data_IF_853937901065
#
_entry.id   IF_853937901065
#
_cell.length_a   1.000
_cell.length_b   1.000
_cell.length_c   1.000
_cell.angle_alpha   90.00
_cell.angle_beta   90.00
_cell.angle_gamma   90.00
#
_symmetry.space_group_name_H-M   'P 1'
#
loop_
_entity.id
_entity.type
_entity.pdbx_description
1 polymer ?
#
# COMPACT_ATOMS: atom_id res chain seq x y z
N UNK A 1 -12.71 19.25 -10.96
CA UNK A 1 -13.08 18.18 -10.58
C UNK A 1 -14.35 17.71 -11.39
N UNK A 2 -15.58 19.11 -11.40
CA UNK A 2 -16.80 17.87 -11.82
C UNK A 2 -16.49 17.12 -13.45
N UNK A 3 -16.39 17.46 -14.12
CA UNK A 3 -15.75 16.98 -15.87
C UNK A 3 -15.19 15.05 -15.29
N UNK A 4 -14.45 14.89 -14.31
CA UNK A 4 -14.20 13.36 -13.90
C UNK A 4 -15.11 12.79 -13.53
N UNK A 5 -15.49 13.92 -12.65
CA UNK A 5 -17.48 12.92 -11.83
C UNK A 5 -18.33 12.82 -13.06
N UNK A 6 -19.02 13.12 -14.01
CA UNK A 6 -19.20 12.82 -15.19
C UNK A 6 -18.88 11.66 -15.79
N UNK A 7 -17.55 11.83 -16.27
CA UNK A 7 -17.28 10.87 -16.76
C UNK A 7 -17.25 9.27 -15.82
N UNK A 8 -16.73 9.88 -15.11
CA UNK A 8 -17.12 8.14 -13.67
C UNK A 8 -18.45 7.83 -13.80
N UNK A 9 -19.37 8.94 -13.87
CA UNK A 9 -20.98 8.75 -13.30
C UNK A 9 -21.33 8.09 -14.93
N UNK A 10 -21.21 7.98 -16.04
CA UNK A 10 -21.66 7.83 -17.31
C UNK A 10 -21.15 5.99 -17.44
N UNK A 11 -19.47 5.86 -16.72
CA UNK A 11 -18.98 4.73 -17.17
C UNK A 11 -20.01 3.57 -15.95
N UNK A 12 -19.83 4.07 -14.85
CA UNK A 12 -20.49 3.62 -13.90
C UNK A 12 -22.07 2.60 -14.09
N UNK A 13 -23.00 3.83 -15.25
CA UNK A 13 -24.25 3.76 -15.87
C UNK A 13 -24.10 2.48 -16.49
N UNK A 14 -22.95 2.83 -17.72
CA UNK A 14 -22.72 1.28 -18.75
C UNK A 14 -22.62 0.07 -18.35
N UNK A 15 -21.43 -0.12 -16.98
CA UNK A 15 -21.46 -1.25 -16.43
C UNK A 15 -22.34 -1.83 -15.68
N UNK A 16 -23.65 -0.91 -14.82
CA UNK A 16 -24.62 -1.18 -14.44
C UNK A 16 -25.85 -1.83 -15.22
N UNK A 17 -25.77 -1.15 -16.61
CA UNK A 17 -26.40 -1.50 -17.61
C UNK A 17 -26.02 -3.16 -17.94
N UNK A 18 -24.69 -3.14 -18.54
CA UNK A 18 -24.00 -4.42 -18.72
C UNK A 18 -24.21 -5.67 -17.83
N UNK A 19 -24.01 -5.36 -16.48
CA UNK A 19 -24.66 -6.44 -15.43
C UNK A 19 -25.74 -6.81 -15.05
N UNK A 20 -26.82 -5.83 -15.33
CA UNK A 20 -28.17 -6.14 -15.03
C UNK A 20 -28.59 -6.53 -16.56
N UNK A 21 -27.87 -6.25 -17.95
CA UNK A 21 -28.42 -7.37 -18.62
C UNK A 21 -27.92 -8.94 -19.15
N UNK A 22 -26.80 -9.20 -18.49
CA UNK A 22 -26.55 -10.12 -18.01
C UNK A 22 -26.90 -11.16 -17.37
N UNK A 23 -27.61 -10.31 -16.58
CA UNK A 23 -28.37 -11.21 -15.19
C UNK A 23 -29.65 -11.65 -15.76
N UNK A 24 -30.48 -10.52 -16.94
CA UNK A 24 -31.37 -11.06 -17.48
C UNK A 24 -31.67 -12.44 -18.82
N UNK A 25 -30.33 -12.05 -18.96
CA UNK A 25 -30.31 -13.25 -20.18
C UNK A 25 -29.71 -14.56 -19.40
N UNK A 26 -29.24 -13.82 -18.51
CA UNK A 26 -29.14 -15.99 -17.79
C UNK A 26 -30.47 -16.58 -17.17
N UNK A 27 -31.36 -15.31 -16.54
CA UNK A 27 -32.92 -15.49 -16.18
C UNK A 27 -33.75 -16.23 -17.03
N UNK A 28 -33.51 -15.11 -18.44
CA UNK A 28 -34.39 -16.07 -19.71
C UNK A 28 -33.99 -16.97 -20.42
N UNK A 29 -32.64 -17.54 -20.07
CA UNK A 29 -32.45 -19.38 -20.78
C UNK A 29 -33.40 -19.98 -19.55
N UNK A 30 -34.95 -20.33 -20.38
CA UNK A 30 -35.50 -21.31 -19.29
C UNK A 30 -34.59 -22.96 -19.70
N UNK A 31 -34.59 -23.22 -18.01
CA UNK A 31 -34.23 -24.67 -18.38
C UNK A 31 -34.70 -25.98 -19.34
N UNK A 32 -33.83 -25.86 -19.91
CA UNK A 32 -34.21 -27.32 -20.94
C UNK A 32 -34.31 -28.13 -20.29
N UNK A 33 -35.14 -29.22 -20.68
CA UNK A 33 -35.74 -30.59 -20.04
C UNK A 33 -34.52 -31.45 -20.01
N UNK A 34 -33.17 -31.23 -19.97
CA UNK A 34 -31.83 -32.05 -19.56
C UNK A 34 -31.65 -31.86 -18.08
N UNK A 35 -31.86 -31.28 -17.26
CA UNK A 35 -32.10 -31.41 -15.88
C UNK A 35 -32.96 -32.09 -14.90
N UNK A 36 -33.23 -32.83 -15.83
CA UNK A 36 -34.98 -33.38 -15.04
C UNK A 36 -35.06 -35.06 -14.76
N UNK A 37 -33.51 -35.51 -15.06
CA UNK A 37 -33.95 -36.95 -14.92
C UNK A 37 -32.74 -37.36 -14.22
N UNK A 38 -32.81 -37.98 -12.92
CA UNK A 38 -31.30 -38.59 -11.99
C UNK A 38 -31.66 -39.82 -12.36
N UNK A 39 -30.99 -40.63 -12.40
CA UNK A 39 -30.26 -41.58 -11.67
C UNK A 39 -30.96 -42.84 -11.66
N UNK A 40 -31.03 -44.62 -11.74
CA UNK A 40 -30.86 -45.53 -11.80
C UNK A 40 -29.89 -46.06 -12.47
N UNK A 41 -28.64 -46.68 -11.95
CA UNK A 41 -28.48 -48.48 -11.59
C UNK A 41 -28.24 -49.05 -12.98
N UNK A 42 -26.95 -49.44 -13.61
CA UNK A 42 -26.61 -50.75 -13.47
C UNK A 42 -26.82 -51.99 -14.37
N UNK A 43 -25.80 -52.17 -15.58
CA UNK A 43 -25.37 -53.76 -15.49
C UNK A 43 -26.02 -54.13 -17.01
N UNK A 44 -24.63 -54.78 -17.63
CA UNK A 44 -24.60 -55.93 -18.44
C UNK A 44 -24.79 -55.71 -19.68
N UNK A 45 -25.08 -56.06 -21.35
CA UNK A 45 -23.61 -57.26 -21.58
C UNK A 45 -23.00 -56.77 -23.12
N UNK A 46 -21.87 -57.25 -23.22
CA UNK A 46 -20.98 -57.35 -24.07
C UNK A 46 -20.92 -57.45 -25.38
N UNK A 47 -20.43 -57.78 -26.56
CA UNK A 47 -18.74 -57.94 -26.52
C UNK A 47 -18.04 -57.60 -27.56
N UNK A 48 -16.70 -58.10 -27.45
CA UNK A 48 -15.80 -57.97 -28.54
C UNK A 48 -14.35 -56.75 -28.42
N UNK A 49 -12.59 -57.46 -28.28
CA UNK A 49 -12.28 -58.96 -28.68
C UNK A 49 -10.81 -59.10 -27.95
N UNK A 50 -10.45 -60.12 -27.22
CA UNK A 50 -9.52 -61.07 -27.86
C UNK A 50 -8.00 -60.89 -27.16
N UNK A 51 -7.51 -62.07 -26.97
CA UNK A 51 -6.08 -62.02 -26.59
C UNK A 51 -6.03 -62.27 -24.89
N UNK A 52 -5.94 -63.46 -24.25
CA UNK A 52 -5.18 -64.68 -24.53
C UNK A 52 -3.67 -64.54 -23.74
N UNK A 53 -2.79 -64.83 -22.42
CA UNK A 53 -2.79 -65.99 -21.95
C UNK A 53 -2.59 -66.27 -20.21
N UNK A 54 -2.84 -67.21 -19.89
CA UNK A 54 -2.29 -68.27 -18.94
C UNK A 54 -1.73 -67.01 -17.37
N UNK A 55 -1.97 -67.48 -16.50
CA UNK A 55 -2.17 -68.91 -15.46
C UNK A 55 -0.70 -69.15 -14.39
N UNK A 56 -0.86 -69.49 -13.32
CA UNK A 56 -0.29 -69.81 -12.29
C UNK A 56 0.76 -69.22 -11.18
N UNK A 57 0.69 -69.22 -10.09
CA UNK A 57 0.01 -69.17 -8.92
C UNK A 57 0.52 -69.21 -7.49
N UNK A 58 0.36 -69.51 -6.33
CA UNK A 58 0.52 -69.83 -5.01
C UNK A 58 1.29 -68.40 -4.02
N UNK A 59 0.68 -68.27 -3.02
CA UNK A 59 0.48 -68.32 -1.53
C UNK A 59 1.91 -67.55 -0.52
N UNK A 60 1.29 -66.48 0.30
CA UNK A 60 0.97 -66.76 1.93
C UNK A 60 2.85 -65.64 2.35
N UNK A 61 2.79 -64.55 2.73
CA UNK A 61 2.70 -64.54 4.39
C UNK A 61 2.85 -63.30 4.97
N UNK A 62 2.32 -62.77 5.88
CA UNK A 62 2.58 -62.25 7.24
C UNK A 62 2.82 -60.48 7.14
N UNK A 63 2.20 -59.35 7.84
CA UNK A 63 2.90 -58.43 8.47
C UNK A 63 1.99 -57.39 8.33
N UNK A 64 1.46 -56.82 9.30
CA UNK A 64 0.81 -55.44 9.67
C UNK A 64 1.69 -54.14 9.71
N UNK A 65 1.31 -53.12 9.09
CA UNK A 65 2.45 -51.80 9.24
C UNK A 65 1.73 -50.72 8.61
N UNK A 66 0.48 -50.51 8.20
CA UNK A 66 -0.39 -49.42 7.63
C UNK A 66 -0.22 -48.32 8.16
N UNK A 67 -0.74 -48.32 9.66
CA UNK A 67 -0.96 -46.94 10.58
C UNK A 67 -0.08 -46.31 10.61
N UNK A 68 1.45 -46.62 10.53
CA UNK A 68 2.76 -45.66 10.13
C UNK A 68 2.83 -44.51 9.36
N UNK A 69 2.53 -45.09 8.20
CA UNK A 69 3.72 -44.38 6.79
C UNK A 69 2.13 -43.36 6.86
N UNK A 70 0.99 -43.76 6.61
CA UNK A 70 -0.17 -42.29 6.59
C UNK A 70 -0.14 -41.43 7.72
N UNK A 71 0.23 -41.64 8.99
CA UNK A 71 0.88 -40.29 9.68
C UNK A 71 2.00 -39.67 9.30
N UNK A 72 2.95 -39.97 8.63
CA UNK A 72 3.91 -39.37 8.31
C UNK A 72 3.90 -38.63 7.02
N UNK A 73 3.21 -39.46 6.43
CA UNK A 73 2.43 -38.62 5.06
C UNK A 73 2.03 -37.28 5.45
N UNK A 74 0.98 -37.69 6.28
CA UNK A 74 0.31 -36.64 6.49
C UNK A 74 0.82 -35.25 7.49
N UNK A 75 1.69 -35.48 8.25
CA UNK A 75 2.69 -34.51 8.82
C UNK A 75 3.58 -33.92 7.51
N UNK A 76 4.45 -34.69 6.73
CA UNK A 76 5.00 -34.56 5.66
C UNK A 76 4.01 -33.26 4.62
N UNK A 77 3.01 -33.91 4.49
CA UNK A 77 1.79 -32.99 3.60
C UNK A 77 1.60 -30.99 4.19
N UNK A 78 1.15 -31.40 5.88
CA UNK A 78 0.77 -30.27 6.63
C UNK A 78 2.24 -29.63 6.19
N UNK A 79 3.45 -29.83 6.74
CA UNK A 79 4.55 -29.02 6.35
C UNK A 79 4.61 -28.31 4.98
N UNK A 80 4.16 -28.95 4.52
CA UNK A 80 4.46 -28.65 2.65
C UNK A 80 3.22 -27.55 3.05
N UNK A 81 1.85 -27.46 2.69
CA UNK A 81 0.53 -26.72 2.97
C UNK A 81 0.90 -25.36 3.83
N UNK A 82 2.16 -24.80 4.70
CA UNK A 82 2.20 -23.93 4.89
C UNK A 82 3.35 -23.12 4.31
N UNK A 83 4.20 -23.69 3.19
CA UNK A 83 5.13 -23.24 2.35
C UNK A 83 4.79 -22.76 1.31
N UNK A 84 3.33 -23.18 0.90
CA UNK A 84 3.09 -22.78 -0.39
C UNK A 84 1.81 -21.63 -0.66
N UNK A 85 1.65 -21.38 0.74
CA UNK A 85 0.50 -20.04 0.65
C UNK A 85 1.34 -18.71 1.01
N UNK A 86 2.57 -18.61 1.07
CA UNK A 86 3.41 -17.42 1.45
C UNK A 86 4.35 -17.17 -0.09
N UNK A 87 4.19 -17.91 -0.37
CA UNK A 87 5.39 -17.28 -1.92
C UNK A 87 4.41 -16.81 -3.32
N UNK A 88 3.20 -16.88 -3.10
CA UNK A 88 2.75 -15.83 -4.18
C UNK A 88 2.97 -14.25 -3.63
N UNK A 89 3.54 -13.97 -3.23
CA UNK A 89 3.54 -12.38 -2.36
C UNK A 89 4.06 -11.52 -3.26
N UNK A 90 5.21 -11.62 -4.16
CA UNK A 90 6.05 -10.98 -4.61
C UNK A 90 6.83 -11.32 -5.62
N UNK A 91 6.28 -10.84 -7.12
CA UNK A 91 6.98 -10.37 -8.16
C UNK A 91 6.27 -9.45 -8.69
N UNK A 92 6.77 -8.51 -9.03
CA UNK A 92 6.33 -7.22 -9.68
C UNK A 92 7.69 -6.40 -8.93
N UNK A 93 8.73 -6.18 -9.60
CA UNK A 93 9.97 -5.03 -9.63
C UNK A 93 9.81 -4.69 -11.35
N UNK A 94 9.27 -3.31 -11.09
CA UNK A 94 8.93 -3.07 -12.94
C UNK A 94 10.02 -2.15 -13.04
N UNK A 95 11.14 -2.46 -13.72
CA UNK A 95 12.63 -2.66 -14.15
C UNK A 95 12.03 -1.48 -15.27
N UNK A 96 12.11 -0.47 -15.62
CA UNK A 96 12.25 0.81 -16.22
C UNK A 96 12.82 2.31 -15.98
N UNK A 97 13.77 2.34 -16.27
CA UNK A 97 14.65 3.21 -15.34
C UNK A 97 15.61 3.81 -16.92
N UNK A 98 14.61 4.34 -18.12
CA UNK A 98 15.81 5.33 -19.03
C UNK A 98 14.71 6.48 -19.35
N UNK A 99 15.79 7.22 -19.04
CA UNK A 99 15.75 8.74 -19.30
C UNK A 99 14.68 9.31 -20.19
N UNK A 100 14.04 10.77 -19.66
CA UNK A 100 14.05 12.03 -20.02
C UNK A 100 14.37 13.37 -20.00
N UNK A 101 15.26 13.54 -20.33
CA UNK A 101 16.34 14.93 -20.53
C UNK A 101 14.81 16.02 -20.29
N UNK A 102 15.80 16.65 -19.07
CA UNK A 102 14.61 18.30 -18.95
C UNK A 102 15.37 19.38 -20.40
N UNK A 103 14.20 19.74 -21.19
CA UNK A 103 14.29 21.40 -21.91
C UNK A 103 13.75 22.10 -21.36
N UNK A 104 14.66 23.29 -21.15
CA UNK A 104 14.67 24.43 -20.78
C UNK A 104 13.48 25.27 -21.35
N UNK A 105 12.56 26.23 -20.91
CA UNK A 105 12.21 27.25 -21.86
C UNK A 105 12.86 28.64 -21.28
N UNK A 106 13.45 29.38 -21.71
CA UNK A 106 14.44 30.12 -21.64
C UNK A 106 13.16 31.40 -22.13
N UNK A 107 12.99 32.51 -20.64
CA UNK A 107 12.20 34.36 -21.04
C UNK A 107 13.67 35.01 -22.04
N UNK A 108 13.68 35.28 -22.88
CA UNK A 108 13.85 36.20 -23.50
C UNK A 108 13.42 37.42 -23.54
N UNK A 109 14.61 38.48 -23.39
CA UNK A 109 14.33 39.66 -23.05
C UNK A 109 14.14 41.34 -23.47
N UNK A 110 13.58 41.95 -22.92
CA UNK A 110 13.85 43.42 -23.17
C UNK A 110 12.96 44.10 -23.84
N UNK A 111 12.91 45.27 -24.35
CA UNK A 111 13.38 46.74 -23.17
C UNK A 111 12.02 47.96 -23.02
N UNK A 112 12.15 48.86 -21.69
CA UNK A 112 13.01 49.75 -21.11
C UNK A 112 12.95 50.68 -21.57
N UNK A 113 12.75 51.91 -20.49
CA UNK A 113 12.46 53.47 -20.13
C UNK A 113 10.95 53.83 -20.40
N UNK A 114 10.56 54.69 -19.74
CA UNK A 114 11.06 56.01 -18.87
C UNK A 114 10.06 56.39 -17.97
N UNK A 115 10.40 56.86 -16.65
CA UNK A 115 9.27 57.82 -15.92
C UNK A 115 8.93 58.84 -16.48
N UNK A 116 8.13 59.53 -16.67
CA UNK A 116 7.60 60.77 -16.81
C UNK A 116 6.68 61.08 -15.66
N UNK A 117 7.28 62.29 -15.14
CA UNK A 117 6.62 62.93 -13.96
C UNK A 117 5.41 64.20 -14.77
N UNK A 118 4.04 64.16 -14.73
CA UNK A 118 3.37 65.26 -14.72
C UNK A 118 2.14 65.21 -13.47
N UNK A 119 1.81 66.26 -12.60
CA UNK A 119 1.05 66.32 -11.73
C UNK A 119 0.61 67.79 -12.73
N UNK A 120 -0.58 67.88 -12.94
CA UNK A 120 -1.35 68.85 -13.12
C UNK A 120 -3.23 68.13 -13.12
N UNK A 121 -4.02 68.67 -12.20
CA UNK A 121 -4.80 69.17 -12.12
C UNK A 121 -6.67 68.98 -12.35
N UNK A 122 -7.57 69.18 -12.01
CA UNK A 122 -8.86 68.78 -12.78
C UNK A 122 -9.95 67.66 -12.61
N UNK A 123 -10.43 67.48 -11.80
CA UNK A 123 -12.24 66.85 -12.27
C UNK A 123 -12.32 65.89 -12.54
N UNK A 124 -12.84 64.69 -11.57
CA UNK A 124 -14.11 64.36 -11.82
C UNK A 124 -13.63 62.84 -12.98
N UNK A 125 -12.77 61.48 -12.18
CA UNK A 125 -13.00 60.41 -13.00
C UNK A 125 -12.60 59.14 -11.49
N UNK A 126 -13.04 59.17 -10.53
CA UNK A 126 -12.42 58.51 -9.81
C UNK A 126 -13.69 57.52 -9.98
N UNK A 127 -14.95 57.35 -10.51
CA UNK A 127 -15.73 55.99 -10.79
C UNK A 127 -15.26 55.53 -12.10
N UNK A 128 -14.73 55.63 -12.67
CA UNK A 128 -14.38 54.83 -14.35
C UNK A 128 -12.96 53.55 -13.92
N UNK A 129 -12.05 53.87 -12.90
CA UNK A 129 -11.26 53.28 -12.90
C UNK A 129 -11.48 51.55 -11.82
N UNK A 130 -12.77 51.83 -10.93
CA UNK A 130 -12.70 50.88 -10.20
C UNK A 130 -14.02 49.68 -11.07
N UNK A 131 -14.69 50.72 -12.37
CA UNK A 131 -15.51 49.68 -12.96
C UNK A 131 -14.86 49.13 -14.10
N UNK A 132 -13.33 49.70 -14.22
CA UNK A 132 -12.63 48.51 -15.39
C UNK A 132 -11.79 47.64 -14.70
N UNK A 133 -11.96 47.69 -13.24
CA UNK A 133 -10.97 46.11 -12.68
C UNK A 133 -12.14 45.36 -12.53
N UNK A 134 -13.64 45.68 -12.23
CA UNK A 134 -14.91 44.70 -12.06
C UNK A 134 -15.08 44.38 -13.29
N UNK A 135 -14.93 45.09 -14.17
CA UNK A 135 -15.38 44.37 -15.76
C UNK A 135 -14.02 43.45 -16.08
N UNK A 136 -13.11 43.14 -16.16
CA UNK A 136 -11.99 42.26 -16.16
C UNK A 136 -11.97 41.01 -15.30
N UNK A 137 -12.36 41.27 -14.15
CA UNK A 137 -12.81 40.22 -13.50
C UNK A 137 -14.18 39.13 -13.37
N UNK A 138 -15.07 40.07 -14.06
CA UNK A 138 -16.32 39.67 -14.49
C UNK A 138 -15.94 38.47 -15.86
N UNK A 139 -15.49 39.72 -16.55
CA UNK A 139 -15.01 38.92 -17.86
C UNK A 139 -13.96 37.44 -17.81
N UNK A 140 -12.79 37.57 -16.73
CA UNK A 140 -12.38 36.53 -16.35
C UNK A 140 -13.30 35.34 -15.72
N UNK A 141 -14.34 35.85 -15.08
CA UNK A 141 -15.29 35.01 -14.62
C UNK A 141 -15.96 34.19 -15.46
N UNK A 142 -16.39 34.72 -16.37
CA UNK A 142 -17.49 34.37 -17.38
C UNK A 142 -16.63 33.66 -18.38
N UNK A 143 -15.03 33.44 -18.59
CA UNK A 143 -14.21 32.96 -19.23
C UNK A 143 -13.84 31.26 -18.56
N UNK A 144 -13.71 31.45 -17.12
CA UNK A 144 -13.59 30.20 -16.09
C UNK A 144 -14.83 29.51 -16.16
N UNK A 145 -16.00 30.11 -16.38
CA UNK A 145 -17.37 29.47 -16.89
C UNK A 145 -17.44 28.51 -17.45
N UNK A 146 -17.86 29.25 -19.03
CA UNK A 146 -17.56 28.81 -20.53
C UNK A 146 -16.73 27.52 -20.65
N UNK A 147 -15.10 27.73 -19.91
CA UNK A 147 -14.47 26.45 -19.87
C UNK A 147 -14.70 25.46 -19.50
N UNK A 148 -15.71 25.57 -18.38
CA UNK A 148 -15.85 24.13 -17.22
C UNK A 148 -17.04 23.26 -18.13
N UNK A 149 -17.95 24.74 -18.44
CA UNK A 149 -19.14 23.97 -19.68
C UNK A 149 -18.94 23.84 -20.60
N UNK A 150 -17.70 23.70 -21.70
CA UNK A 150 -17.48 23.27 -22.72
C UNK A 150 -16.60 22.12 -22.36
N UNK A 151 -15.62 21.69 -21.28
CA UNK A 151 -15.19 20.90 -20.31
C UNK A 151 -16.27 20.11 -20.41
N UNK A 152 -17.20 19.71 -19.30
CA UNK A 152 -18.60 19.16 -18.95
C UNK A 152 -18.89 18.69 -20.21
N UNK A 153 -19.51 19.44 -21.30
CA UNK A 153 -19.92 18.85 -22.42
C UNK A 153 -19.46 17.82 -23.00
N UNK A 154 -17.75 18.04 -23.33
CA UNK A 154 -16.88 17.70 -24.13
C UNK A 154 -17.03 16.18 -23.52
N UNK A 155 -16.97 16.01 -22.54
CA UNK A 155 -16.77 14.72 -21.38
C UNK A 155 -17.15 13.41 -21.84
N UNK A 156 -18.46 13.22 -22.31
CA UNK A 156 -19.51 12.39 -23.29
C UNK A 156 -20.76 12.85 -23.90
N UNK A 157 -20.70 11.93 -24.82
CA UNK A 157 -21.43 12.00 -25.50
C UNK A 157 -23.07 12.40 -25.15
N UNK A 158 -23.40 11.56 -23.98
CA UNK A 158 -24.58 11.80 -23.63
C UNK A 158 -25.24 12.45 -22.63
N UNK A 159 -24.25 13.55 -22.56
CA UNK A 159 -24.66 14.89 -21.98
C UNK A 159 -24.95 16.22 -22.95
N UNK A 160 -26.10 16.29 -22.47
CA UNK A 160 -26.42 17.36 -23.78
C UNK A 160 -26.37 18.86 -23.39
N UNK A 161 -26.80 18.59 -22.53
CA UNK A 161 -26.74 19.87 -21.43
C UNK A 161 -25.97 20.10 -20.08
N UNK A 162 -25.54 21.16 -19.49
CA UNK A 162 -25.04 21.42 -18.47
C UNK A 162 -24.88 23.12 -18.01
N UNK A 163 -25.90 23.00 -16.85
CA UNK A 163 -25.76 24.78 -16.15
C UNK A 163 -25.61 25.00 -14.91
N UNK A 164 -24.57 25.58 -14.28
CA UNK A 164 -24.26 25.99 -12.68
C UNK A 164 -24.52 26.74 -12.44
N UNK A 165 -24.76 27.43 -10.90
CA UNK A 165 -24.56 28.59 -10.59
C UNK A 165 -23.29 29.45 -10.30
N UNK A 166 -22.86 30.54 -11.29
CA UNK A 166 -21.78 30.92 -11.28
C UNK A 166 -21.78 32.39 -10.33
N UNK A 167 -23.13 32.27 -9.58
CA UNK A 167 -22.79 33.18 -8.74
C UNK A 167 -22.41 33.10 -7.36
N UNK A 168 -23.39 32.10 -6.96
CA UNK A 168 -22.84 31.31 -4.91
C UNK A 168 -22.61 29.97 -5.23
N UNK A 169 -22.07 29.82 -6.75
CA UNK A 169 -21.86 28.09 -6.67
C UNK A 169 -22.62 27.13 -5.92
N UNK A 170 -23.84 26.96 -5.94
CA UNK A 170 -24.54 26.16 -4.50
C UNK A 170 -25.49 24.64 -5.71
N UNK A 171 -25.49 24.89 -7.13
CA UNK A 171 -26.23 24.30 -7.73
C UNK A 171 -25.25 23.45 -8.98
N UNK A 172 -25.99 22.91 -9.44
CA UNK A 172 -25.31 22.12 -11.28
C UNK A 172 -26.46 21.42 -11.48
N UNK A 173 -27.43 21.89 -12.69
CA UNK A 173 -27.90 20.52 -13.24
C UNK A 173 -27.46 19.92 -14.87
N UNK A 174 -27.46 18.88 -14.88
CA UNK A 174 -26.87 18.13 -15.88
C UNK A 174 -28.35 17.60 -16.98
N UNK A 175 -28.55 17.50 -17.90
CA UNK A 175 -29.37 16.66 -18.74
C UNK A 175 -28.38 15.69 -19.47
N UNK A 176 -28.96 14.61 -19.24
CA UNK A 176 -28.42 13.21 -19.52
C UNK A 176 -29.42 12.17 -20.58
N UNK A 177 -28.36 12.51 -21.91
CA UNK A 177 -29.06 11.44 -22.59
C UNK A 177 -28.84 10.49 -23.27
N UNK A 178 -29.74 9.24 -22.00
CA UNK A 178 -29.09 7.43 -22.46
C UNK A 178 -30.05 7.11 -23.20
N UNK A 179 -29.23 6.26 -23.70
CA UNK A 179 -30.34 5.06 -24.58
C UNK A 179 -31.50 4.24 -23.68
N UNK A 180 -32.37 3.86 -24.57
CA UNK A 180 -33.57 3.33 -23.69
C UNK A 180 -33.15 1.71 -23.43
N UNK A 181 -33.19 1.66 -21.98
CA UNK A 181 -32.73 0.55 -21.62
C UNK A 181 -34.23 0.02 -21.24
N UNK A 182 -33.83 -1.87 -21.14
CA UNK A 182 -34.75 -2.35 -20.99
C UNK A 182 -34.76 -2.45 -19.45
N UNK A 183 -34.12 -2.06 -18.90
CA UNK A 183 -33.83 -2.63 -17.11
C UNK A 183 -34.24 -1.17 -16.17
N UNK A 184 -35.02 -1.42 -15.66
CA UNK A 184 -35.27 -0.39 -14.22
C UNK A 184 -34.12 -0.39 -13.68
N UNK A 185 -33.00 0.65 -12.87
CA UNK A 185 -32.18 1.15 -11.93
C UNK A 185 -32.88 2.21 -11.18
N UNK A 186 -32.55 2.22 -10.00
CA UNK A 186 -32.24 3.49 -9.44
C UNK A 186 -30.96 4.38 -9.38
N UNK A 187 -31.37 5.11 -10.13
CA UNK A 187 -30.02 6.42 -10.87
C UNK A 187 -29.77 7.32 -9.04
N UNK A 188 -30.47 7.55 -8.30
CA UNK A 188 -30.48 8.09 -7.00
C UNK A 188 -29.58 7.59 -6.26
N UNK A 189 -29.81 6.40 -6.12
CA UNK A 189 -28.95 5.39 -5.11
C UNK A 189 -27.41 5.34 -6.29
N UNK A 190 -27.59 5.52 -7.63
CA UNK A 190 -26.26 5.38 -7.97
C UNK A 190 -25.23 6.78 -7.67
N UNK A 191 -26.07 7.80 -8.24
CA UNK A 191 -25.68 9.06 -8.03
C UNK A 191 -25.10 9.08 -6.28
N UNK A 192 -25.54 8.72 -5.04
CA UNK A 192 -25.28 9.31 -4.03
C UNK A 192 -23.99 8.05 -3.79
N UNK A 193 -24.10 6.87 -4.04
CA UNK A 193 -22.99 6.03 -3.90
C UNK A 193 -21.84 6.95 -4.81
N UNK A 194 -22.02 7.13 -5.65
CA UNK A 194 -20.90 7.91 -6.54
C UNK A 194 -19.76 8.88 -5.97
N UNK A 195 -21.24 10.23 -5.58
CA UNK A 195 -20.70 11.07 -5.15
C UNK A 195 -20.10 10.80 -3.43
N UNK A 196 -20.68 9.80 -3.11
CA UNK A 196 -19.37 10.07 -1.67
C UNK A 196 -17.99 9.31 -2.30
N UNK A 197 -18.02 8.62 -3.27
CA UNK A 197 -17.12 7.92 -4.12
C UNK A 197 -15.76 9.01 -4.80
N UNK A 198 -16.32 9.90 -5.25
CA UNK A 198 -15.39 10.49 -6.10
C UNK A 198 -14.85 12.33 -5.25
N UNK A 199 -13.51 12.13 -5.54
CA UNK A 199 -12.56 12.88 -4.98
C UNK A 199 -12.73 14.17 -5.75
N UNK A 200 -12.57 15.24 -4.98
CA UNK A 200 -12.72 16.40 -5.80
C UNK A 200 -11.30 16.83 -5.95
N UNK A 201 -10.50 17.05 -4.86
CA UNK A 201 -9.09 16.63 -4.36
C UNK A 201 -8.47 16.31 -3.38
N UNK A 202 -7.64 15.38 -3.43
CA UNK A 202 -6.86 14.86 -2.70
C UNK A 202 -5.29 14.75 -2.99
N UNK A 203 -4.61 14.75 -1.77
CA UNK A 203 -2.87 14.50 -1.89
C UNK A 203 -2.96 12.87 -1.54
N UNK A 204 -1.91 12.28 -2.59
CA UNK A 204 -1.57 10.54 -2.92
C UNK A 204 -1.11 10.62 -1.46
N UNK A 205 -1.80 9.37 -0.79
CA UNK A 205 -0.50 8.76 0.42
C UNK A 205 -1.63 9.70 1.84
N UNK A 206 -2.70 10.87 1.73
CA UNK A 206 -3.20 11.58 2.45
C UNK A 206 -4.34 11.47 2.48
N UNK A 207 -4.79 10.64 3.82
CA UNK A 207 -6.53 10.29 3.63
C UNK A 207 -6.99 11.63 4.76
N UNK A 208 -6.39 12.01 5.73
CA UNK A 208 -7.07 13.30 6.01
C UNK A 208 -5.92 13.84 7.24
N UNK A 209 -6.16 15.49 7.14
CA UNK A 209 -5.34 16.39 8.00
C UNK A 209 -6.19 16.92 8.94
N UNK A 210 -5.52 17.13 10.64
CA UNK A 210 -6.29 17.48 11.65
C UNK A 210 -5.10 18.80 12.65
N UNK A 211 -5.76 19.77 12.65
CA UNK A 211 -4.88 21.00 13.18
C UNK A 211 -5.33 21.01 14.58
N UNK A 212 -4.29 20.62 15.96
CA UNK A 212 -4.39 20.46 16.51
C UNK A 212 -3.35 21.87 17.32
N UNK A 213 -3.78 22.05 18.52
CA UNK A 213 -3.13 23.24 19.21
C UNK A 213 -2.27 22.49 20.69
N UNK A 214 -1.34 22.24 20.27
CA UNK A 214 -0.11 21.45 21.25
C UNK A 214 0.88 22.81 22.51
N UNK A 215 0.93 22.23 23.03
CA UNK A 215 1.45 23.21 24.54
C UNK A 215 2.99 22.72 24.46
N UNK A 216 4.26 23.61 23.55
CA UNK A 216 5.24 23.40 24.19
C UNK A 216 6.42 23.25 25.37
N UNK A 217 7.01 22.45 25.51
CA UNK A 217 7.55 22.52 26.70
C UNK A 217 8.07 23.67 27.74
N UNK A 218 7.79 25.02 26.85
CA UNK A 218 7.89 26.25 27.37
C UNK A 218 6.58 26.79 27.68
N UNK A 219 5.78 26.22 27.66
CA UNK A 219 4.22 26.64 27.74
C UNK A 219 3.77 27.14 26.33
N UNK A 220 4.47 27.66 25.58
CA UNK A 220 3.65 28.33 24.58
C UNK A 220 2.80 27.58 23.52
N UNK A 221 1.55 27.90 23.25
CA UNK A 221 0.82 27.41 22.39
C UNK A 221 1.19 27.59 21.12
N UNK A 222 1.63 26.00 20.39
CA UNK A 222 1.74 25.90 19.71
C UNK A 222 0.92 24.88 18.39
N UNK A 223 0.60 25.46 16.91
CA UNK A 223 -0.44 24.51 16.23
C UNK A 223 0.19 23.35 15.12
N UNK A 224 0.17 22.33 15.47
CA UNK A 224 0.55 21.30 14.82
C UNK A 224 -0.50 20.50 14.05
N UNK A 225 0.15 19.89 12.91
CA UNK A 225 -0.63 19.16 11.73
C UNK A 225 -0.76 17.63 12.20
N UNK A 226 -1.46 17.19 12.29
CA UNK A 226 -1.63 15.76 12.19
C UNK A 226 -2.04 15.11 11.19
N UNK A 227 -1.25 14.22 10.40
CA UNK A 227 -1.55 13.24 9.09
C UNK A 227 -1.85 11.69 9.16
N UNK A 228 -3.14 12.15 8.97
CA UNK A 228 -3.50 10.24 8.04
C UNK A 228 -2.88 10.26 7.20
N UNK A 229 -1.91 8.92 6.99
CA UNK A 229 -1.15 8.61 6.27
C UNK A 229 0.40 9.43 6.01
N UNK A 230 1.06 8.85 5.02
CA UNK A 230 2.19 9.79 4.74
C UNK A 230 2.22 9.77 3.43
N UNK A 231 3.21 10.97 3.07
CA UNK A 231 3.72 11.24 1.84
C UNK A 231 4.73 12.55 2.14
N UNK A 232 5.81 12.53 2.37
CA UNK A 232 6.66 13.61 2.70
C UNK A 232 7.20 14.05 1.45
N UNK A 233 7.13 13.58 0.19
CA UNK A 233 8.01 14.26 -1.08
C UNK A 233 6.67 15.40 -1.10
N UNK A 234 5.65 15.56 -0.94
CA UNK A 234 4.41 16.03 -1.16
C UNK A 234 4.61 17.31 0.24
N UNK A 235 4.63 16.57 1.41
CA UNK A 235 4.96 17.72 2.31
C UNK A 235 5.75 18.50 2.42
N UNK A 236 7.21 18.32 1.87
CA UNK A 236 8.65 19.13 0.97
C UNK A 236 8.13 20.55 0.64
N UNK A 237 6.93 20.58 -0.44
CA UNK A 237 6.47 21.54 -1.41
C UNK A 237 6.29 22.43 -0.54
N UNK A 238 5.68 22.27 0.48
CA UNK A 238 4.67 23.39 1.66
C UNK A 238 5.73 23.33 2.81
N UNK A 239 7.13 23.77 2.10
CA UNK A 239 7.85 24.05 3.38
C UNK A 239 8.37 25.70 3.60
N UNK A 240 7.62 26.37 2.79
CA UNK A 240 7.30 27.96 3.22
C UNK A 240 6.12 27.88 4.52
N UNK A 241 5.29 27.29 4.43
CA UNK A 241 4.02 27.40 5.63
C UNK A 241 4.59 25.95 6.66
N UNK A 242 5.07 24.78 6.67
CA UNK A 242 5.67 23.89 7.30
C UNK A 242 7.05 24.05 7.77
N UNK A 243 7.29 23.74 9.00
CA UNK A 243 8.03 23.80 9.47
C UNK A 243 9.15 22.00 9.55
N UNK A 244 9.68 22.12 8.05
CA UNK A 244 9.83 20.31 8.08
C UNK A 244 11.54 20.08 9.20
N UNK A 245 11.83 20.99 9.96
CA UNK A 245 13.09 20.42 10.64
C UNK A 245 12.10 19.76 11.89
N UNK A 246 11.15 19.73 12.08
CA UNK A 246 10.10 19.22 13.55
C UNK A 246 9.39 18.15 13.05
N UNK A 247 9.10 18.04 11.48
CA UNK A 247 8.93 16.87 11.04
C UNK A 247 8.82 15.45 11.55
N UNK A 248 8.11 14.64 12.64
CA UNK A 248 7.60 13.72 12.33
C UNK A 248 6.88 12.43 11.98
N UNK A 249 7.20 11.34 12.29
CA UNK A 249 6.45 10.14 11.47
C UNK A 249 7.21 8.78 12.39
N UNK A 250 4.90 8.12 12.32
CA UNK A 250 5.14 6.87 13.18
C UNK A 250 6.02 5.59 12.13
N UNK A 251 6.37 6.03 10.60
CA UNK A 251 6.66 4.96 9.88
C UNK A 251 7.68 5.02 9.99
N UNK A 252 8.51 4.20 10.30
CA UNK A 252 10.00 4.07 10.57
C UNK A 252 10.61 3.82 9.13
N UNK A 253 9.90 3.33 8.24
CA UNK A 253 10.70 2.70 6.33
C UNK A 253 10.48 3.99 6.19
N UNK A 254 9.61 5.06 6.35
CA UNK A 254 9.63 6.51 5.07
C UNK A 254 10.99 6.93 5.68
N UNK A 255 10.71 7.08 7.67
CA UNK A 255 11.85 7.72 7.92
C UNK A 255 13.49 7.25 7.62
N UNK A 256 13.51 6.08 7.66
CA UNK A 256 14.95 5.70 6.91
C UNK A 256 15.24 5.80 5.40
N UNK A 257 14.47 6.26 4.75
CA UNK A 257 14.12 6.23 3.34
C UNK A 257 14.42 7.53 3.22
N UNK A 258 13.94 8.82 3.87
CA UNK A 258 13.76 9.82 3.13
C UNK A 258 14.89 10.46 4.79
N UNK A 259 15.30 10.58 6.08
CA UNK A 259 15.94 11.13 6.76
C UNK A 259 17.39 10.11 6.84
N UNK A 260 17.22 9.11 6.73
CA UNK A 260 18.41 7.65 7.12
C UNK A 260 18.31 6.97 8.24
N UNK A 261 19.04 6.25 8.39
CA UNK A 261 19.22 4.92 9.68
C UNK A 261 19.07 5.65 10.84
N UNK A 262 19.96 6.56 11.25
CA UNK A 262 19.96 7.00 12.72
C UNK A 262 18.22 7.82 13.26
N UNK A 263 17.38 8.65 12.37
CA UNK A 263 16.24 9.18 12.37
C UNK A 263 15.20 7.97 12.97
N UNK A 264 15.52 6.85 11.99
CA UNK A 264 14.63 5.67 11.96
C UNK A 264 15.04 5.09 13.28
N UNK A 265 16.04 5.29 14.15
CA UNK A 265 16.39 4.59 15.11
C UNK A 265 15.81 4.93 16.45
N UNK A 266 15.91 6.44 16.06
CA UNK A 266 14.92 7.45 17.14
C UNK A 266 13.93 7.39 17.13
N UNK A 267 13.05 7.19 15.81
CA UNK A 267 11.61 6.86 16.04
C UNK A 267 11.12 5.61 16.54
N UNK A 268 11.85 5.08 16.92
CA UNK A 268 11.89 3.03 17.19
C UNK A 268 11.31 3.42 18.48
N UNK A 269 12.94 4.22 19.31
CA UNK A 269 13.02 4.18 20.56
C UNK A 269 11.81 4.82 21.81
N UNK A 270 11.07 6.32 20.31
CA UNK A 270 10.53 6.84 20.53
C UNK A 270 8.87 6.08 21.10
N UNK A 271 8.48 5.38 19.47
CA UNK A 271 7.28 4.73 19.40
C UNK A 271 6.95 3.45 20.42
N UNK A 272 8.52 2.43 20.92
CA UNK A 272 8.52 1.78 21.82
C UNK A 272 8.30 2.40 23.18
N UNK A 273 8.71 3.59 23.26
CA UNK A 273 8.74 3.95 24.80
C UNK A 273 6.81 4.67 25.23
N UNK A 274 6.38 5.22 23.72
CA UNK A 274 4.99 5.36 23.42
C UNK A 274 4.18 4.86 23.94
N UNK A 275 3.95 3.66 23.13
CA UNK A 275 3.47 2.52 23.45
C UNK A 275 3.43 2.24 24.80
N UNK A 276 4.31 1.47 26.08
CA UNK A 276 4.71 1.39 26.94
C UNK A 276 4.24 2.52 28.03
N UNK A 277 4.23 3.86 27.99
CA UNK A 277 3.76 4.72 28.61
C UNK A 277 2.24 5.15 28.76
N UNK A 278 1.57 4.48 27.81
CA UNK A 278 0.08 4.39 27.39
C UNK A 278 -0.28 3.34 28.83
N UNK A 279 0.45 2.14 29.03
CA UNK A 279 -0.01 1.34 30.21
C UNK A 279 0.88 1.86 31.82
N UNK A 280 1.57 3.05 31.43
CA UNK A 280 2.26 3.48 32.94
C UNK A 280 3.10 2.52 33.43
N UNK A 281 3.77 1.80 31.77
CA UNK A 281 5.08 1.00 32.20
C UNK A 281 6.49 1.82 32.14
N UNK A 282 7.08 2.49 33.33
CA UNK A 282 8.35 2.75 32.67
C UNK A 282 10.01 1.68 32.45
N UNK A 283 10.31 2.32 31.29
CA UNK A 283 10.82 1.03 30.55
C UNK A 283 12.46 1.84 30.91
N UNK A 284 13.38 1.66 31.06
CA UNK A 284 14.70 2.25 30.59
C UNK A 284 15.28 2.66 29.45
N UNK A 285 15.64 3.67 29.45
CA UNK A 285 15.99 4.06 27.99
C UNK A 285 16.75 3.41 27.25
N UNK A 286 18.20 3.05 28.10
CA UNK A 286 19.35 1.92 27.84
C UNK A 286 18.37 0.95 27.43
N UNK A 287 17.29 -0.09 27.54
CA UNK A 287 16.99 -1.38 27.15
C UNK A 287 16.57 -0.69 25.84
N UNK A 288 15.76 0.28 25.43
CA UNK A 288 15.39 0.76 24.13
C UNK A 288 16.39 0.90 23.45
N UNK A 289 17.56 1.79 23.62
CA UNK A 289 18.51 2.25 22.82
C UNK A 289 19.28 0.70 22.13
N UNK A 290 19.21 -0.10 23.02
CA UNK A 290 20.37 -1.34 22.82
C UNK A 290 19.30 -2.16 21.37
N UNK A 291 18.01 -2.14 21.84
CA UNK A 291 17.17 -2.61 21.11
C UNK A 291 17.11 -2.46 19.63
N UNK A 292 16.70 -1.02 19.51
CA UNK A 292 16.85 -0.34 18.90
C UNK A 292 18.02 0.07 17.56
N UNK A 293 19.09 -0.12 18.40
CA UNK A 293 20.86 -0.24 17.37
C UNK A 293 20.84 -1.40 17.11
N UNK A 294 19.97 -2.46 17.97
CA UNK A 294 20.38 -3.78 17.20
C UNK A 294 19.23 -4.39 15.84
N UNK A 295 18.14 -3.62 15.75
CA UNK A 295 17.71 -3.34 14.79
C UNK A 295 18.06 -2.85 13.44
N UNK A 296 19.16 -2.04 13.93
CA UNK A 296 19.49 -0.98 12.43
C UNK A 296 21.00 -1.03 12.69
N UNK A 297 21.82 -1.91 13.02
CA UNK A 297 23.09 -1.52 13.15
C UNK A 297 23.46 -1.92 11.34
N UNK A 298 23.03 -2.86 10.67
CA UNK A 298 23.47 -3.26 9.39
C UNK A 298 23.32 -2.40 7.89
N UNK A 299 22.83 -0.93 8.76
CA UNK A 299 22.82 0.18 8.09
C UNK A 299 20.79 0.46 7.64
N UNK A 300 20.18 -0.45 7.72
CA UNK A 300 19.08 -0.75 7.39
C UNK A 300 17.75 -1.16 8.77
N UNK A 301 16.60 -1.01 8.65
CA UNK A 301 15.39 -1.33 9.59
C UNK A 301 15.52 -3.35 9.67
N UNK A 302 15.91 -4.20 10.23
CA UNK A 302 15.81 -5.15 10.70
C UNK A 302 14.87 -5.62 11.54
N UNK A 303 13.68 -6.27 10.55
CA UNK A 303 12.78 -7.08 12.09
C UNK A 303 12.91 -7.71 12.52
N UNK A 304 12.25 -8.24 14.14
CA UNK A 304 12.94 -9.02 14.99
C UNK A 304 12.23 -10.85 14.63
N UNK A 305 12.26 -11.24 13.64
CA UNK A 305 11.84 -12.36 13.28
C UNK A 305 12.77 -13.33 12.57
N UNK A 306 12.05 -14.32 11.74
CA UNK A 306 12.80 -15.18 10.80
C UNK A 306 13.74 -14.64 9.71
N UNK A 307 12.96 -13.72 8.80
CA UNK A 307 13.60 -13.18 8.25
C UNK A 307 14.63 -11.97 8.56
N UNK A 308 14.46 -11.63 9.87
CA UNK A 308 15.96 -10.96 10.28
C UNK A 308 16.81 -12.03 10.56
N UNK A 309 16.63 -12.80 11.52
CA UNK A 309 17.08 -14.29 11.67
C UNK A 309 18.22 -14.53 10.86
N UNK A 310 17.67 -14.25 9.30
CA UNK A 310 18.87 -14.79 8.29
C UNK A 310 20.06 -14.55 8.11
N UNK A 311 19.92 -13.00 8.30
CA UNK A 311 21.72 -12.19 8.15
C UNK A 311 22.32 -12.58 9.66
N UNK A 312 22.04 -13.26 10.62
CA UNK A 312 23.19 -13.62 11.93
C UNK A 312 24.25 -14.80 11.24
N UNK A 313 25.71 -14.51 11.73
CA UNK A 313 26.63 -15.45 10.69
C UNK A 313 26.54 -17.16 11.46
N UNK A 314 25.58 -17.46 12.37
CA UNK A 314 25.93 -18.85 13.02
C UNK A 314 24.79 -19.58 12.41
N UNK A 315 25.08 -20.36 11.61
CA UNK A 315 24.09 -21.79 11.07
C UNK A 315 23.48 -22.17 12.54
N UNK A 316 23.99 -22.43 13.10
CA UNK A 316 23.18 -23.10 14.49
C UNK A 316 22.39 -22.42 15.35
N UNK A 317 22.47 -21.33 15.60
CA UNK A 317 21.41 -20.46 15.52
C UNK A 317 20.50 -19.91 15.16
N UNK A 318 20.58 -20.02 13.74
CA UNK A 318 19.49 -20.23 12.92
C UNK A 318 18.73 -20.71 13.27
N UNK A 319 19.52 -22.57 12.70
CA UNK A 319 18.58 -23.66 12.77
C UNK A 319 18.01 -24.06 14.09
N UNK A 320 18.41 -23.26 15.25
CA UNK A 320 17.57 -23.32 16.60
C UNK A 320 16.39 -22.39 16.76
N UNK A 321 16.83 -21.38 15.75
CA UNK A 321 15.03 -20.17 16.17
C UNK A 321 13.78 -21.37 15.36
N UNK A 322 14.05 -21.49 14.41
CA UNK A 322 13.09 -21.68 13.63
C UNK A 322 13.58 -22.57 12.22
N UNK A 323 12.16 -22.94 11.48
CA UNK A 323 12.82 -23.87 10.04
C UNK A 323 14.19 -24.52 9.99
N UNK A 324 14.35 -25.24 10.72
CA UNK A 324 15.43 -26.13 11.37
C UNK A 324 16.35 -26.54 9.33
N UNK A 325 15.30 -27.12 9.42
CA UNK A 325 15.79 -28.16 8.06
C UNK A 325 16.68 -27.20 6.70
N UNK A 326 15.32 -25.76 6.66
CA UNK A 326 15.69 -25.06 5.34
C UNK A 326 17.31 -24.39 5.80
N UNK A 327 17.24 -23.85 7.04
CA UNK A 327 18.58 -23.32 7.14
C UNK A 327 19.81 -24.46 7.73
N UNK A 328 19.75 -25.59 7.63
CA UNK A 328 20.75 -26.90 7.71
C UNK A 328 20.54 -26.88 6.11
N UNK A 329 20.12 -26.93 5.21
CA UNK A 329 19.77 -27.55 3.60
C UNK A 329 20.52 -26.22 3.10
N UNK A 330 20.19 -25.45 3.34
CA UNK A 330 21.44 -23.87 2.81
C UNK A 330 22.76 -24.01 3.43
N UNK A 331 22.78 -23.76 5.15
CA UNK A 331 24.29 -23.90 5.13
C UNK A 331 25.12 -25.18 4.75
N UNK A 332 24.47 -26.39 4.21
CA UNK A 332 24.82 -27.54 3.62
C UNK A 332 25.61 -27.29 2.00
N UNK A 333 24.81 -26.57 1.56
CA UNK A 333 24.79 -25.93 -0.09
C UNK A 333 25.32 -24.88 -0.08
N UNK A 334 25.66 -24.51 0.69
CA UNK A 334 26.83 -23.17 0.73
C UNK A 334 28.15 -23.58 1.24
N UNK A 335 28.61 -24.87 1.87
CA UNK A 335 29.72 -24.79 2.83
C UNK A 335 29.86 -23.93 3.99
N UNK A 336 28.51 -23.72 4.70
CA UNK A 336 28.90 -22.68 5.81
C UNK A 336 29.60 -23.55 6.74
N UNK A 337 30.54 -22.29 7.40
CA UNK A 337 30.65 -22.67 8.84
C UNK A 337 30.84 -22.07 10.17
N UNK A 338 30.25 -22.71 11.13
CA UNK A 338 29.67 -22.15 12.10
C UNK A 338 31.22 -22.10 13.46
N UNK A 339 31.22 -20.57 13.81
CA UNK A 339 32.66 -20.51 14.55
C UNK A 339 32.12 -20.46 15.85
N UNK A 340 31.46 -20.88 16.36
CA UNK A 340 30.77 -21.30 17.24
C UNK A 340 31.17 -20.49 18.81
N UNK A 341 30.57 -19.23 18.25
CA UNK A 341 30.91 -17.91 19.02
C UNK A 341 29.35 -17.76 19.92
N UNK A 342 28.22 -17.95 18.99
CA UNK A 342 26.34 -17.57 19.64
C UNK A 342 26.23 -18.53 20.80
N UNK A 343 26.23 -17.97 21.59
CA UNK A 343 25.51 -19.12 23.41
C UNK A 343 24.64 -20.20 22.61
N UNK A 344 23.71 -20.20 21.48
CA UNK A 344 22.93 -21.33 21.29
C UNK A 344 24.37 -22.20 20.25
N UNK A 345 24.70 -21.68 19.56
CA UNK A 345 25.58 -22.73 18.91
C UNK A 345 26.75 -23.20 20.33
N UNK A 346 27.18 -22.60 20.94
CA UNK A 346 27.78 -23.04 22.08
C UNK A 346 27.37 -24.28 22.94
N UNK A 347 26.11 -24.50 23.43
CA UNK A 347 25.17 -25.08 23.58
C UNK A 347 24.61 -26.17 23.20
N UNK A 348 24.53 -25.78 21.74
CA UNK A 348 24.71 -27.14 20.71
C UNK A 348 25.84 -28.36 21.01
N UNK A 349 26.86 -27.64 20.73
CA UNK A 349 28.29 -28.59 21.25
C UNK A 349 28.80 -28.52 21.77
N UNK A 350 27.82 -28.32 23.67
CA UNK A 350 28.64 -28.50 24.81
C UNK A 350 29.67 -27.64 25.35
N UNK A 351 30.10 -26.32 24.34
CA UNK A 351 31.31 -25.77 24.90
C UNK A 351 30.75 -24.32 25.80
N UNK A 352 31.55 -24.10 26.42
CA UNK A 352 31.22 -22.89 27.31
C UNK A 352 31.06 -21.73 26.48
N UNK A 353 29.72 -21.11 26.96
CA UNK A 353 29.63 -19.62 26.55
C UNK A 353 30.56 -18.63 26.44
N UNK A 354 30.86 -17.69 25.77
CA UNK A 354 32.06 -17.05 25.40
C UNK A 354 31.03 -15.49 26.46
N UNK A 355 30.21 -15.50 27.33
CA UNK A 355 29.91 -14.51 28.14
C UNK A 355 29.69 -14.53 30.00
N UNK A 356 30.05 -13.19 30.15
CA UNK A 356 29.81 -14.03 31.83
C UNK A 356 31.34 -14.02 32.39
N UNK A 357 31.35 -15.12 32.84
CA UNK A 357 32.58 -15.86 33.68
C UNK A 357 33.19 -16.36 32.57
N UNK A 358 32.53 -16.82 31.45
CA UNK A 358 33.38 -17.47 30.28
C UNK A 358 34.17 -16.68 29.21
N UNK A 359 34.11 -15.19 29.78
CA UNK A 359 35.15 -14.42 28.46
C UNK A 359 36.69 -14.40 29.09
N UNK A 360 36.65 -14.67 29.59
CA UNK A 360 38.38 -14.87 29.84
C UNK A 360 38.52 -16.35 30.28
N UNK A 361 39.97 -16.28 30.07
CA UNK A 361 40.28 -17.71 30.89
C UNK A 361 41.57 -18.10 32.13
N UNK A 362 41.40 -18.77 32.67
CA UNK A 362 42.57 -18.74 33.89
C UNK A 362 43.48 -19.66 33.98
N UNK A 363 44.45 -18.87 33.84
CA UNK A 363 45.92 -19.48 33.54
C UNK A 363 46.64 -19.51 34.93
N UNK A 364 46.95 -20.71 35.91
CA UNK A 364 47.95 -20.91 36.68
C UNK A 364 49.27 -20.66 36.36
N UNK A 365 50.18 -20.03 36.89
CA UNK A 365 51.40 -19.77 37.30
C UNK A 365 52.43 -20.67 37.48
N UNK A 366 52.89 -21.56 36.62
CA UNK A 366 53.84 -22.48 37.08
C UNK A 366 55.13 -21.84 37.78
N UNK A 367 55.57 -22.21 38.90
CA UNK A 367 57.06 -21.27 39.42
C UNK A 367 57.93 -22.29 39.51
#
# INVERSE_FOLDING_TARGET
ASFRFFKILLEAIKRKNAKMASFTEVSTRKATRKDLDGDQDKTQNNPSAEEEENIVDAEADEGDGDATEAKRKKNQEEEVDYESEEEDGEENIDENLEDEDAESEKEERTPGAEEDQNEADGGDSQHLSFMSQTKKEKDRLLQSAQLRVNAVLESHPSIQDYTFDTENELWCEVSLALPLMKVYFDISSLLVSLARSTVIHEVKGITRCLLNESTNRQGEKELVLNTEGINLAELFRYSDILDLNRLYSNDIHAMAKNYGIESALRVIIKEIKDVFAVYGIVVDPRHLSLVADYMCFEGFYKPLNRFGIQSNSSPLQQMTFETSYKFLKEATMMGAHDELRSPSACLVVGKVVKGGTGLFDLKQPLT
#
